data_IF_579908498035
#
_entry.id   IF_579908498035
#
_cell.length_a   1.000
_cell.length_b   1.000
_cell.length_c   1.000
_cell.angle_alpha   90.00
_cell.angle_beta   90.00
_cell.angle_gamma   90.00
#
_symmetry.space_group_name_H-M   'P 1'
#
loop_
_entity.id
_entity.type
_entity.pdbx_description
1 polymer ?
#
# COMPACT_ATOMS: atom_id res chain seq x y z
N UNK A 1 23.12 29.68 31.93
CA UNK A 1 23.24 29.12 30.55
C UNK A 1 23.79 29.92 29.20
N UNK A 2 25.01 30.20 29.12
CA UNK A 2 25.22 31.59 28.00
C UNK A 2 24.66 31.53 26.68
N UNK A 3 23.94 32.46 25.88
CA UNK A 3 23.79 32.44 24.24
C UNK A 3 24.90 32.17 23.33
N UNK A 4 26.35 32.45 23.65
CA UNK A 4 27.36 31.36 22.73
C UNK A 4 27.10 29.94 23.29
N UNK A 5 26.89 29.26 23.88
CA UNK A 5 26.68 27.68 24.01
C UNK A 5 25.58 27.24 23.18
N UNK A 6 24.53 28.22 22.90
CA UNK A 6 23.48 28.05 21.82
C UNK A 6 23.56 28.26 21.05
N UNK A 7 24.64 28.94 20.46
CA UNK A 7 25.01 29.67 18.91
C UNK A 7 25.91 28.69 18.39
N UNK A 8 27.19 27.93 19.51
CA UNK A 8 28.09 27.14 18.90
C UNK A 8 27.23 25.63 18.44
N UNK A 9 26.23 25.28 19.30
CA UNK A 9 25.04 24.10 19.19
C UNK A 9 24.70 24.32 17.80
N UNK A 10 23.77 25.48 17.46
CA UNK A 10 23.09 26.19 16.23
C UNK A 10 24.30 25.63 15.08
N UNK A 11 25.16 26.19 15.40
CA UNK A 11 26.58 26.39 13.91
C UNK A 11 26.97 24.57 13.90
N UNK A 12 27.22 24.23 15.09
CA UNK A 12 27.54 22.75 15.18
C UNK A 12 26.01 21.68 14.20
N UNK A 13 25.02 22.06 14.52
CA UNK A 13 23.93 21.51 14.14
C UNK A 13 24.23 21.87 12.27
N UNK A 14 24.40 23.07 12.12
CA UNK A 14 24.15 23.38 10.52
C UNK A 14 25.12 22.85 10.12
N UNK A 15 26.88 22.63 10.10
CA UNK A 15 27.86 22.12 9.88
C UNK A 15 27.44 20.43 9.69
N UNK A 16 26.84 20.27 10.47
CA UNK A 16 26.92 18.60 10.68
C UNK A 16 25.38 18.42 9.25
N UNK A 17 24.56 18.78 9.23
CA UNK A 17 23.50 18.61 8.03
C UNK A 17 24.25 18.50 6.95
N UNK A 18 23.59 17.13 6.94
CA UNK A 18 23.70 16.56 5.75
C UNK A 18 22.60 17.01 4.78
N UNK A 19 23.06 17.10 3.02
CA UNK A 19 21.62 17.77 2.50
C UNK A 19 21.01 16.10 2.26
N UNK A 20 19.67 16.30 2.81
CA UNK A 20 19.18 14.73 2.58
C UNK A 20 18.60 14.95 0.83
N UNK A 21 19.08 14.08 -0.04
CA UNK A 21 18.78 14.31 -1.35
C UNK A 21 17.42 13.50 -0.91
N UNK A 22 16.48 13.69 -1.97
CA UNK A 22 14.88 12.82 -1.80
C UNK A 22 15.24 12.00 -2.89
N UNK A 23 14.59 10.86 -1.97
CA UNK A 23 14.66 9.22 -2.85
C UNK A 23 14.08 9.50 -4.46
N UNK A 24 13.17 10.49 -4.96
CA UNK A 24 12.98 10.80 -6.29
C UNK A 24 14.00 11.22 -6.85
N UNK A 25 15.00 12.36 -5.64
CA UNK A 25 16.26 12.86 -6.78
C UNK A 25 17.33 12.09 -7.00
N UNK A 26 17.31 11.10 -6.29
CA UNK A 26 18.45 9.85 -6.63
C UNK A 26 17.63 9.20 -7.84
N UNK A 27 16.32 8.74 -8.08
CA UNK A 27 16.18 8.09 -9.09
C UNK A 27 15.85 8.90 -10.33
N UNK A 28 16.03 10.20 -10.36
CA UNK A 28 16.12 11.15 -11.52
C UNK A 28 17.30 10.77 -12.26
N UNK A 29 18.58 10.58 -11.88
CA UNK A 29 19.61 9.78 -12.28
C UNK A 29 19.48 7.98 -13.23
N UNK A 30 18.32 7.94 -12.95
CA UNK A 30 18.06 6.13 -13.51
C UNK A 30 17.24 6.59 -14.70
N UNK A 31 16.47 7.33 -15.01
CA UNK A 31 15.79 7.93 -16.02
C UNK A 31 16.65 8.13 -17.20
N UNK A 32 17.45 6.96 -18.29
CA UNK A 32 17.81 6.69 -19.58
C UNK A 32 18.77 6.11 -19.42
N UNK A 33 18.77 4.97 -19.69
CA UNK A 33 19.71 3.98 -20.10
C UNK A 33 18.88 3.11 -21.41
N UNK A 34 18.85 3.44 -22.36
CA UNK A 34 18.18 3.40 -23.68
C UNK A 34 18.23 1.35 -23.60
N UNK A 35 18.29 0.68 -22.48
CA UNK A 35 18.40 -0.91 -22.35
C UNK A 35 17.03 -0.90 -21.42
N UNK A 36 16.26 0.01 -20.81
CA UNK A 36 15.25 0.05 -20.10
C UNK A 36 14.23 -0.13 -20.96
N UNK A 37 13.96 -0.04 -21.83
CA UNK A 37 12.84 -0.81 -22.72
C UNK A 37 12.03 -2.02 -21.88
N UNK A 38 10.89 -2.17 -21.35
CA UNK A 38 10.57 -3.06 -20.81
C UNK A 38 9.70 -3.72 -21.94
N UNK A 39 10.29 -4.70 -22.82
CA UNK A 39 10.45 -5.77 -23.71
C UNK A 39 9.36 -6.87 -23.37
N UNK A 40 8.05 -6.41 -23.22
CA UNK A 40 7.18 -7.69 -23.14
C UNK A 40 6.64 -8.68 -24.07
N UNK A 41 8.27 -9.37 -24.40
CA UNK A 41 8.26 -10.34 -25.37
C UNK A 41 7.51 -11.25 -25.68
N UNK A 42 6.57 -11.52 -24.89
CA UNK A 42 5.34 -12.79 -24.98
C UNK A 42 3.98 -11.67 -24.80
N UNK A 43 4.04 -11.38 -25.86
CA UNK A 43 2.38 -11.80 -26.50
C UNK A 43 1.43 -12.25 -25.71
N UNK A 44 0.70 -13.00 -25.09
CA UNK A 44 0.19 -13.85 -24.68
C UNK A 44 -1.42 -13.78 -25.95
N UNK A 45 -1.59 -14.85 -26.60
CA UNK A 45 -2.32 -15.53 -27.59
C UNK A 45 -4.10 -14.66 -26.64
N UNK A 46 -4.87 -14.50 -27.44
CA UNK A 46 -6.20 -13.62 -26.88
C UNK A 46 -6.46 -15.21 -26.75
N UNK A 47 -6.37 -16.35 -26.90
CA UNK A 47 -6.76 -17.80 -26.02
C UNK A 47 -6.13 -17.78 -24.96
N UNK A 48 -4.85 -17.49 -24.68
CA UNK A 48 -3.89 -17.73 -23.64
C UNK A 48 -4.99 -16.62 -22.95
N UNK A 49 -4.86 -15.32 -22.57
CA UNK A 49 -5.46 -14.58 -21.90
C UNK A 49 -6.47 -14.90 -21.70
N UNK A 50 -7.31 -15.38 -22.50
CA UNK A 50 -8.47 -16.04 -21.98
C UNK A 50 -8.81 -17.09 -20.41
N UNK A 51 -7.87 -17.89 -21.10
CA UNK A 51 -7.55 -18.93 -20.08
C UNK A 51 -6.84 -18.46 -18.69
N UNK A 52 -6.00 -17.46 -18.49
CA UNK A 52 -5.28 -16.96 -17.74
C UNK A 52 -6.38 -15.79 -16.83
N UNK A 53 -7.51 -15.42 -17.41
CA UNK A 53 -8.30 -14.69 -17.17
C UNK A 53 -9.29 -15.29 -16.10
N UNK A 54 -9.44 -16.77 -17.09
CA UNK A 54 -10.84 -17.97 -16.09
C UNK A 54 -10.09 -19.00 -15.01
N UNK A 55 -8.69 -18.46 -15.36
CA UNK A 55 -8.12 -19.35 -14.09
C UNK A 55 -8.01 -18.45 -12.53
N UNK A 56 -7.62 -17.59 -13.00
CA UNK A 56 -7.92 -16.44 -12.08
C UNK A 56 -9.07 -15.99 -11.31
N UNK A 57 -10.10 -15.76 -12.14
CA UNK A 57 -11.50 -15.51 -11.75
C UNK A 57 -12.03 -16.69 -10.33
N UNK A 58 -11.93 -17.95 -11.38
CA UNK A 58 -11.88 -19.14 -11.00
C UNK A 58 -11.29 -19.60 -9.19
N UNK A 59 -10.18 -18.90 -9.19
CA UNK A 59 -9.56 -18.93 -7.82
C UNK A 59 -10.24 -17.70 -6.77
N UNK A 60 -10.59 -16.57 -7.47
CA UNK A 60 -10.93 -15.54 -6.57
C UNK A 60 -12.46 -16.00 -6.45
N UNK A 61 -12.92 -16.49 -6.85
CA UNK A 61 -14.71 -16.81 -6.72
C UNK A 61 -14.27 -18.00 -5.15
N UNK A 62 -13.83 -18.79 -5.18
CA UNK A 62 -13.99 -19.67 -4.46
C UNK A 62 -13.34 -19.05 -2.81
N UNK A 63 -12.48 -18.11 -2.81
CA UNK A 63 -11.60 -16.97 -1.77
C UNK A 63 -12.95 -16.15 -1.89
N UNK A 64 -13.39 -15.66 -2.46
CA UNK A 64 -14.09 -14.59 -2.01
C UNK A 64 -15.59 -14.87 -1.69
N UNK A 65 -15.82 -15.96 -2.23
CA UNK A 65 -17.33 -16.62 -1.94
C UNK A 65 -17.06 -16.88 0.12
N UNK A 66 -16.51 -17.89 0.34
CA UNK A 66 -15.84 -17.76 1.73
C UNK A 66 -15.34 -16.14 2.49
N UNK A 67 -14.94 -14.92 2.05
CA UNK A 67 -14.89 -13.79 2.49
C UNK A 67 -16.47 -13.19 2.50
N UNK A 68 -17.23 -13.09 1.85
CA UNK A 68 -18.64 -13.13 1.97
C UNK A 68 -19.43 -13.41 2.79
N UNK A 69 -19.41 -14.65 2.77
CA UNK A 69 -20.27 -15.41 3.93
C UNK A 69 -19.91 -14.86 5.69
N UNK A 70 -18.45 -14.78 5.61
CA UNK A 70 -18.13 -14.29 7.16
C UNK A 70 -18.43 -12.78 7.00
N UNK A 71 -18.49 -12.53 6.44
CA UNK A 71 -18.99 -10.73 6.14
C UNK A 71 -20.31 -10.66 6.81
N UNK A 72 -21.59 -10.84 5.99
CA UNK A 72 -23.05 -11.53 6.18
C UNK A 72 -23.02 -12.02 7.84
N UNK A 73 -22.66 -12.76 8.16
CA UNK A 73 -22.63 -13.60 9.49
C UNK A 73 -22.25 -12.20 10.58
N UNK A 74 -20.64 -11.77 10.08
CA UNK A 74 -20.35 -10.51 11.09
C UNK A 74 -21.63 -9.43 10.61
N UNK A 75 -22.18 -8.69 10.00
CA UNK A 75 -23.45 -7.87 9.67
C UNK A 75 -24.41 -8.26 10.87
N UNK A 76 -24.71 -9.56 10.56
CA UNK A 76 -25.93 -10.06 11.36
C UNK A 76 -25.40 -10.15 13.11
N UNK A 77 -24.06 -10.50 13.75
CA UNK A 77 -24.02 -10.54 14.82
C UNK A 77 -23.82 -9.13 15.08
N UNK A 78 -23.42 -8.10 14.61
CA UNK A 78 -23.09 -6.58 15.18
C UNK A 78 -24.62 -6.08 14.90
N UNK A 79 -25.71 -6.27 14.20
CA UNK A 79 -26.70 -5.59 14.00
C UNK A 79 -27.48 -6.84 15.47
N UNK A 80 -27.56 -7.88 15.70
CA UNK A 80 -28.45 -8.44 17.10
C UNK A 80 -27.56 -7.68 18.54
N UNK A 81 -26.52 -7.38 18.07
CA UNK A 81 -25.72 -6.33 19.33
C UNK A 81 -26.51 -5.47 19.79
N UNK A 82 -26.49 -4.43 18.95
CA UNK A 82 -26.73 -3.07 18.79
C UNK A 82 -28.16 -3.23 19.30
N UNK A 83 -29.22 -3.97 18.24
CA UNK A 83 -30.26 -4.22 18.94
C UNK A 83 -30.38 -4.34 20.49
N UNK A 84 -29.74 -5.67 21.03
CA UNK A 84 -29.83 -5.93 22.54
C UNK A 84 -29.39 -4.88 23.39
N UNK A 85 -28.42 -3.99 23.16
CA UNK A 85 -27.96 -2.97 23.62
C UNK A 85 -28.75 -1.87 23.42
N UNK A 86 -29.19 -1.31 22.74
CA UNK A 86 -30.70 -0.36 22.63
C UNK A 86 -31.55 -0.65 23.50
N UNK A 87 -32.16 -2.34 23.28
CA UNK A 87 -33.12 -3.09 24.64
C UNK A 87 -33.17 -2.44 25.61
N UNK A 88 -31.29 -2.83 26.68
CA UNK A 88 -31.36 -2.95 27.27
C UNK A 88 -31.16 -1.70 28.05
N UNK A 89 -31.08 -0.19 27.48
CA UNK A 89 -30.94 0.97 27.26
C UNK A 89 -32.18 1.71 27.92
N UNK A 90 -33.06 1.08 27.69
CA UNK A 90 -34.31 1.29 28.43
C UNK A 90 -35.23 0.65 29.52
#
# INVERSE_FOLDING_TARGET
MSSGSISAMIASLKANKRTRVSTFDKIKGYKKSDKSELHFDKKASPTELKKIKKRVQKENDASSKRKIVILIISIIVLLTFLYTQNRLSF
#
